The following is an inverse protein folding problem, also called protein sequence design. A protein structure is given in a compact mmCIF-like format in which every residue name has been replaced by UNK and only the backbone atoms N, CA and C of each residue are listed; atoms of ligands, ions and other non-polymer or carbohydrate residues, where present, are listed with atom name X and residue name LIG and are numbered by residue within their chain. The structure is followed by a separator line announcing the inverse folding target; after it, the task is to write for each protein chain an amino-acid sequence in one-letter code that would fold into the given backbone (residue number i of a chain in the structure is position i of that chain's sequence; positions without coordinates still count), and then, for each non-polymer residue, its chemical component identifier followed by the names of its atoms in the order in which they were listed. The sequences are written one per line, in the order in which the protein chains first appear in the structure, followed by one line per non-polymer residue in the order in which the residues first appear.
data_IF_458359349423
#
_entry.id   IF_458359349423
#
_cell.length_a   1.000
_cell.length_b   1.000
_cell.length_c   1.000
_cell.angle_alpha   90.00
_cell.angle_beta   90.00
_cell.angle_gamma   90.00
#
_symmetry.space_group_name_H-M   'P 1'
#
loop_
_entity.id
_entity.type
_entity.pdbx_description
1 polymer ?
#
# COMPACT_ATOMS: atom_id res chain seq x y z
N UNK A 1 26.27 -36.31 1.58
CA UNK A 1 26.94 -35.09 2.74
C UNK A 1 28.31 -34.84 2.60
N UNK A 2 28.39 -33.62 2.12
CA UNK A 2 30.12 -33.47 1.88
C UNK A 2 30.38 -33.33 3.56
N UNK A 3 31.72 -33.99 3.79
CA UNK A 3 32.48 -34.09 4.75
C UNK A 3 32.69 -33.01 5.43
N UNK A 4 33.71 -32.89 6.81
CA UNK A 4 34.37 -32.28 7.39
C UNK A 4 34.98 -31.25 6.60
N UNK A 5 35.73 -30.66 5.74
CA UNK A 5 36.24 -29.81 4.94
C UNK A 5 35.09 -28.52 4.51
N UNK A 6 33.97 -29.09 4.03
CA UNK A 6 32.70 -28.12 3.88
C UNK A 6 31.96 -27.77 4.76
N UNK A 7 32.12 -28.08 6.03
CA UNK A 7 32.33 -27.80 7.34
C UNK A 7 32.75 -26.43 7.62
N UNK A 8 34.18 -26.68 7.66
CA UNK A 8 34.67 -25.47 7.79
C UNK A 8 34.46 -23.97 7.02
N UNK A 9 34.30 -24.46 5.52
CA UNK A 9 34.15 -23.40 4.04
C UNK A 9 32.72 -22.88 5.03
N UNK A 10 31.81 -23.32 4.85
CA UNK A 10 30.36 -22.70 5.24
C UNK A 10 30.96 -21.77 6.84
N UNK A 11 31.26 -22.16 7.56
CA UNK A 11 31.56 -21.85 8.94
C UNK A 11 32.18 -20.56 8.55
N UNK A 12 33.10 -20.40 7.74
CA UNK A 12 34.08 -19.10 6.97
C UNK A 12 33.38 -18.45 6.68
N UNK A 13 32.41 -18.81 5.81
CA UNK A 13 31.13 -17.59 5.00
C UNK A 13 30.44 -17.43 5.80
N UNK A 14 29.71 -17.55 6.97
CA UNK A 14 28.78 -17.45 7.84
C UNK A 14 29.58 -16.44 8.97
N UNK A 15 30.66 -16.58 9.19
CA UNK A 15 31.65 -15.28 10.01
C UNK A 15 31.64 -14.24 9.37
N UNK A 16 32.35 -14.68 8.34
CA UNK A 16 32.82 -12.97 7.46
C UNK A 16 31.94 -12.68 6.74
N UNK A 17 30.95 -13.07 5.72
CA UNK A 17 30.06 -12.93 5.43
C UNK A 17 28.97 -11.90 5.61
N UNK A 18 28.62 -11.57 6.86
CA UNK A 18 27.79 -10.66 7.43
C UNK A 18 28.89 -10.05 8.23
N UNK A 19 30.48 -10.17 8.48
CA UNK A 19 31.03 -8.95 9.30
C UNK A 19 31.51 -8.23 7.84
N UNK A 20 31.48 -8.64 6.59
CA UNK A 20 32.27 -7.88 5.59
C UNK A 20 30.87 -7.45 4.74
N UNK A 21 30.07 -7.82 5.01
CA UNK A 21 28.61 -6.94 4.48
C UNK A 21 28.43 -5.48 5.61
N UNK A 22 28.72 -5.83 7.08
CA UNK A 22 28.37 -4.81 7.82
C UNK A 22 29.79 -3.54 7.55
N UNK A 23 30.54 -4.32 7.46
CA UNK A 23 32.09 -3.41 7.23
C UNK A 23 31.77 -2.57 5.32
N UNK A 24 31.30 -3.30 4.53
CA UNK A 24 31.60 -2.48 3.30
C UNK A 24 30.14 -1.53 3.30
N UNK A 25 29.18 -2.08 3.99
CA UNK A 25 27.45 -0.55 3.92
C UNK A 25 27.26 -0.39 5.24
N UNK A 26 28.57 -0.75 6.22
CA UNK A 26 28.56 0.47 7.68
C UNK A 26 29.79 1.04 7.27
N UNK A 27 30.35 1.48 6.61
CA UNK A 27 31.48 2.42 6.18
C UNK A 27 30.90 3.67 6.54
N UNK A 28 32.03 4.83 6.61
CA UNK A 28 31.13 6.30 6.92
C UNK A 28 30.92 6.67 5.44
N UNK A 29 31.91 6.11 4.47
CA UNK A 29 32.05 6.85 3.15
C UNK A 29 30.62 6.00 2.26
N UNK A 30 30.33 4.86 2.29
CA UNK A 30 28.81 4.18 1.95
C UNK A 30 27.69 5.38 2.51
N UNK A 31 28.15 5.91 3.62
CA UNK A 31 26.83 6.72 4.30
C UNK A 31 26.80 8.31 3.04
N UNK A 32 28.25 8.72 3.03
CA UNK A 32 28.15 10.00 2.43
C UNK A 32 27.82 9.96 1.15
N UNK A 33 27.76 8.88 0.43
CA UNK A 33 28.22 8.86 -1.15
C UNK A 33 26.59 8.07 -1.31
N UNK A 34 25.63 7.40 -0.75
CA UNK A 34 24.72 6.89 -0.90
C UNK A 34 23.47 7.49 -0.11
N UNK A 35 23.90 7.52 1.14
CA UNK A 35 22.42 8.05 2.13
C UNK A 35 22.48 9.45 1.74
N UNK A 36 23.24 9.74 3.19
CA UNK A 36 23.32 11.34 3.00
C UNK A 36 22.30 12.15 2.06
N UNK A 37 22.57 12.63 0.52
CA UNK A 37 21.72 12.96 -0.10
C UNK A 37 20.22 12.23 -0.62
N UNK A 38 19.69 11.58 0.09
CA UNK A 38 18.34 10.96 -0.19
C UNK A 38 17.70 11.73 1.25
N UNK A 39 16.48 13.00 0.03
CA UNK A 39 15.39 13.24 0.71
C UNK A 39 14.59 12.31 0.76
N UNK A 40 14.88 11.35 2.06
CA UNK A 40 13.86 10.50 3.00
C UNK A 40 12.62 11.06 3.26
N UNK A 41 12.40 11.85 3.37
CA UNK A 41 11.24 13.29 4.17
C UNK A 41 10.47 13.98 2.73
N UNK A 42 9.48 13.72 2.56
CA UNK A 42 8.32 13.63 1.21
C UNK A 42 9.10 15.64 1.65
N UNK A 43 8.97 16.55 1.05
CA UNK A 43 9.16 17.66 1.12
C UNK A 43 7.87 18.61 1.94
N UNK A 44 7.78 19.25 2.98
CA UNK A 44 6.93 20.12 3.84
C UNK A 44 5.68 20.65 2.90
N UNK A 45 6.64 20.96 1.22
CA UNK A 45 5.81 21.91 0.79
C UNK A 45 4.37 21.12 -0.28
N UNK A 46 4.97 19.34 -0.14
CA UNK A 46 3.93 18.79 -0.84
C UNK A 46 3.02 17.75 -0.09
N UNK A 47 3.65 18.13 1.30
CA UNK A 47 2.49 16.78 2.23
C UNK A 47 1.74 18.07 2.97
N UNK A 48 0.48 18.24 2.53
CA UNK A 48 -0.57 18.99 2.96
C UNK A 48 -0.41 20.20 2.75
N UNK A 49 -1.15 20.75 2.19
CA UNK A 49 -1.22 22.30 2.01
C UNK A 49 -2.01 22.79 3.71
N UNK A 50 -0.90 23.54 4.22
CA UNK A 50 -1.26 24.55 5.30
C UNK A 50 -2.19 25.97 5.07
N UNK A 51 -3.87 24.94 5.17
CA UNK A 51 -4.80 26.11 5.17
C UNK A 51 -4.17 27.37 5.77
N UNK A 52 -3.53 27.72 6.65
CA UNK A 52 -2.99 28.68 7.48
C UNK A 52 -2.27 30.31 7.20
N UNK A 53 -1.76 30.09 5.82
CA UNK A 53 -1.03 30.66 5.45
C UNK A 53 -1.27 31.68 4.30
N UNK A 54 -2.67 31.38 3.52
CA UNK A 54 -3.01 32.79 2.35
C UNK A 54 -4.64 33.10 2.45
N UNK A 55 -4.33 33.71 3.80
CA UNK A 55 -5.53 34.58 4.29
C UNK A 55 -4.71 36.27 4.39
N UNK A 56 -5.30 36.63 3.14
CA UNK A 56 -4.89 38.30 3.79
C UNK A 56 -6.20 38.51 4.80
N UNK A 57 -5.59 39.73 5.18
CA UNK A 57 -6.14 40.41 6.65
C UNK A 57 -7.27 41.82 5.78
N UNK A 58 -7.92 41.30 5.22
CA UNK A 58 -8.94 42.00 3.94
C UNK A 58 -10.19 41.15 3.92
N UNK A 59 -11.04 41.12 5.09
CA UNK A 59 -12.17 41.63 5.30
C UNK A 59 -13.60 41.31 3.66
N UNK A 60 -13.91 40.31 3.85
CA UNK A 60 -15.57 40.42 3.27
C UNK A 60 -16.00 39.14 3.61
N UNK A 61 -18.00 39.28 3.54
CA UNK A 61 -18.25 38.52 4.60
C UNK A 61 -19.06 37.39 4.22
N UNK A 62 -19.22 36.03 5.07
CA UNK A 62 -20.19 35.26 5.51
C UNK A 62 -20.46 34.53 3.63
N UNK A 63 -20.10 33.32 3.70
CA UNK A 63 -20.62 32.24 2.99
C UNK A 63 -20.86 32.42 1.21
N UNK A 64 -19.67 31.99 0.58
CA UNK A 64 -19.82 31.80 -0.85
C UNK A 64 -19.75 30.29 -1.16
N UNK A 65 -20.11 28.85 -1.33
CA UNK A 65 -20.02 27.84 -1.18
C UNK A 65 -19.57 27.34 -2.21
N UNK A 66 -17.93 27.14 -2.20
CA UNK A 66 -17.56 26.33 -3.00
C UNK A 66 -17.97 25.04 -3.82
N UNK A 67 -18.55 24.88 -4.96
CA UNK A 67 -19.18 23.63 -5.32
C UNK A 67 -18.51 22.16 -4.55
N UNK A 68 -19.93 21.57 -4.04
CA UNK A 68 -19.22 20.03 -3.85
C UNK A 68 -18.77 19.36 -4.48
N UNK A 69 -19.53 19.01 -5.74
CA UNK A 69 -18.66 18.33 -7.17
C UNK A 69 -17.43 18.29 -7.26
N UNK A 70 -15.99 18.96 -6.91
CA UNK A 70 -14.89 18.12 -6.89
C UNK A 70 -14.68 17.92 -5.68
N UNK A 71 -14.50 16.38 -5.78
CA UNK A 71 -14.10 15.35 -4.68
C UNK A 71 -12.37 16.15 -4.44
N UNK A 72 -12.26 16.49 -2.87
CA UNK A 72 -11.22 16.24 -2.16
C UNK A 72 -11.95 15.69 -0.73
N UNK A 73 -11.25 14.17 -0.46
CA UNK A 73 -11.68 13.39 0.91
C UNK A 73 -11.62 14.46 1.89
N UNK A 74 -12.45 15.25 2.18
CA UNK A 74 -12.14 16.36 3.49
C UNK A 74 -12.36 15.28 4.69
N UNK A 75 -11.72 15.27 5.68
CA UNK A 75 -11.96 14.40 6.78
C UNK A 75 -12.95 14.38 7.26
N UNK A 76 -13.97 13.78 7.68
CA UNK A 76 -15.27 13.95 8.71
C UNK A 76 -15.03 14.69 9.78
N UNK A 77 -15.87 15.72 9.79
CA UNK A 77 -15.06 16.75 10.51
C UNK A 77 -16.36 16.77 12.28
N UNK A 78 -17.82 15.75 11.84
CA UNK A 78 -18.24 15.91 13.21
C UNK A 78 -18.44 14.02 13.20
N UNK A 79 -18.65 13.47 14.33
CA UNK A 79 -18.64 12.36 14.80
C UNK A 79 -19.74 11.16 13.83
N UNK A 80 -21.17 12.19 13.39
CA UNK A 80 -21.96 11.56 13.15
C UNK A 80 -21.67 11.28 11.44
N UNK A 81 -20.49 12.46 10.58
CA UNK A 81 -20.16 12.51 9.51
C UNK A 81 -19.55 10.93 9.33
N UNK A 82 -18.90 10.78 10.39
CA UNK A 82 -17.87 9.66 11.04
C UNK A 82 -18.74 8.16 10.88
N UNK A 83 -19.99 8.42 11.67
CA UNK A 83 -20.80 7.22 11.23
C UNK A 83 -21.53 7.15 10.07
N UNK A 84 -22.16 7.92 9.49
CA UNK A 84 -22.61 7.76 7.73
C UNK A 84 -21.29 7.39 7.07
N UNK A 85 -20.06 7.54 7.40
CA UNK A 85 -18.96 7.53 6.22
C UNK A 85 -18.68 5.42 6.57
N UNK A 86 -18.69 5.56 8.17
CA UNK A 86 -18.21 4.12 8.41
C UNK A 86 -19.52 2.86 7.79
N UNK A 87 -20.48 3.24 8.01
CA UNK A 87 -22.04 2.81 7.72
C UNK A 87 -22.12 2.71 5.69
N UNK A 88 -21.13 3.85 5.04
CA UNK A 88 -21.17 3.96 3.32
C UNK A 88 -20.26 2.43 3.34
N UNK A 89 -18.71 3.10 4.10
CA UNK A 89 -17.76 1.62 3.82
C UNK A 89 -18.45 0.87 3.81
N UNK A 90 -18.91 0.12 5.22
CA UNK A 90 -19.37 -0.94 4.88
C UNK A 90 -20.57 -1.73 3.95
N UNK A 91 -21.60 -0.86 3.53
CA UNK A 91 -22.30 -1.46 2.78
C UNK A 91 -21.02 -1.48 1.50
N UNK A 92 -20.68 -0.60 1.16
CA UNK A 92 -19.43 -1.15 0.08
C UNK A 92 -18.72 -2.50 0.09
N UNK A 93 -18.07 -2.57 0.89
CA UNK A 93 -17.41 -3.90 1.40
C UNK A 93 -18.48 -4.73 1.01
N UNK A 94 -19.62 -4.74 1.58
CA UNK A 94 -20.61 -6.10 1.63
C UNK A 94 -21.04 -6.78 0.00
N UNK A 95 -21.29 -5.49 -0.88
CA UNK A 95 -21.28 -5.29 -1.81
C UNK A 95 -20.24 -5.98 -2.81
N UNK A 96 -19.08 -5.39 -2.31
CA UNK A 96 -18.04 -5.82 -2.89
C UNK A 96 -17.73 -7.45 -2.75
N UNK A 97 -18.06 -7.74 -1.83
CA UNK A 97 -17.86 -9.43 -1.41
C UNK A 97 -19.16 -10.22 -1.59
N UNK A 98 -20.20 -9.68 -1.58
CA UNK A 98 -21.37 -10.38 -2.77
C UNK A 98 -20.98 -10.50 -3.93
N UNK A 99 -20.66 -9.56 -4.90
CA UNK A 99 -20.59 -9.44 -6.03
C UNK A 99 -19.59 -10.33 -6.27
N UNK A 100 -18.34 -10.54 -5.55
CA UNK A 100 -17.38 -11.51 -5.62
C UNK A 100 -17.78 -13.21 -5.24
N UNK A 101 -18.44 -13.30 -4.57
CA UNK A 101 -19.41 -14.38 -4.36
C UNK A 101 -20.08 -15.30 -5.04
N UNK A 102 -20.59 -13.96 -5.98
CA UNK A 102 -21.24 -14.49 -6.87
C UNK A 102 -21.05 -14.79 -8.05
N UNK A 103 -19.84 -14.05 -8.74
CA UNK A 103 -18.56 -14.56 -9.63
C UNK A 103 -18.20 -15.69 -9.33
N UNK A 104 -17.79 -15.98 -8.54
CA UNK A 104 -16.96 -17.14 -7.90
C UNK A 104 -17.83 -18.94 -8.05
N UNK A 105 -19.15 -18.45 -7.62
CA UNK A 105 -20.19 -19.75 -8.34
C UNK A 105 -20.29 -19.80 -9.71
N UNK A 106 -20.31 -18.01 -10.40
CA UNK A 106 -20.75 -18.67 -11.82
C UNK A 106 -19.18 -19.44 -12.85
N UNK A 107 -17.89 -18.87 -12.09
CA UNK A 107 -16.73 -19.29 -12.64
C UNK A 107 -16.63 -21.09 -12.20
N UNK A 108 -17.26 -21.65 -11.19
CA UNK A 108 -17.40 -22.89 -10.59
C UNK A 108 -18.12 -24.15 -11.09
N UNK A 109 -19.73 -23.16 -11.97
CA UNK A 109 -20.49 -24.04 -12.73
C UNK A 109 -19.51 -23.77 -14.04
N UNK A 110 -19.46 -23.12 -14.62
CA UNK A 110 -18.66 -23.47 -15.65
C UNK A 110 -17.17 -24.10 -15.88
N UNK A 111 -16.48 -24.11 -14.58
CA UNK A 111 -15.64 -25.18 -14.87
C UNK A 111 -16.02 -26.95 -14.73
N UNK A 112 -17.42 -26.78 -14.27
CA UNK A 112 -17.94 -27.98 -14.26
C UNK A 112 -18.45 -28.39 -15.35
N UNK A 113 -18.86 -27.68 -16.37
CA UNK A 113 -19.77 -27.56 -17.44
C UNK A 113 -18.52 -27.92 -18.39
N UNK A 114 -17.37 -27.35 -18.31
CA UNK A 114 -16.25 -27.47 -18.99
C UNK A 114 -15.48 -29.00 -19.02
N UNK A 115 -15.55 -29.67 -17.48
CA UNK A 115 -15.02 -31.11 -17.26
C UNK A 115 -15.89 -31.91 -17.68
N UNK A 116 -17.34 -31.61 -17.61
CA UNK A 116 -18.09 -32.56 -18.43
C UNK A 116 -18.10 -32.64 -19.65
N UNK A 117 -18.17 -31.81 -20.64
CA UNK A 117 -18.28 -31.74 -22.11
C UNK A 117 -16.63 -32.32 -22.30
N UNK A 118 -15.94 -32.35 -21.67
CA UNK A 118 -14.43 -32.91 -22.03
C UNK A 118 -14.53 -34.14 -21.35
N UNK A 119 -15.18 -34.86 -21.01
CA UNK A 119 -15.34 -36.47 -20.61
C UNK A 119 -16.06 -37.39 -21.21
N UNK A 120 -17.09 -35.92 -21.78
CA UNK A 120 -17.91 -37.09 -23.25
C UNK A 120 -17.03 -37.06 -24.64
N UNK A 121 -16.53 -36.28 -24.94
CA UNK A 121 -15.40 -36.22 -25.95
C UNK A 121 -14.51 -37.84 -26.41
N UNK A 122 -13.85 -38.09 -25.01
CA UNK A 122 -13.08 -39.08 -25.07
C UNK A 122 -13.33 -40.38 -24.78
N UNK A 123 -15.21 -41.08 -25.28
CA UNK A 123 -15.52 -41.91 -24.96
C UNK A 123 -15.73 -42.62 -26.24
#
# INVERSE_FOLDING_TARGET
MAGPKLEVVKFGVYVFFPVGVMLYFGGPGFYDHYVRGINFWPDFQKTHVSLAETIPPTRVPLFETVPDSMSVQQPPKTSEDVRAALEKMKSEREDRWMKKAMQARQEKQQQQEQSAGSKADEA
#
